data_IF_052097941781
#
_entry.id   IF_052097941781
#
_cell.length_a   1.000
_cell.length_b   1.000
_cell.length_c   1.000
_cell.angle_alpha   90.00
_cell.angle_beta   90.00
_cell.angle_gamma   90.00
#
_symmetry.space_group_name_H-M   'P 1'
#
loop_
_entity.id
_entity.type
_entity.pdbx_description
1 polymer ?
#
# COMPACT_ATOMS: atom_id res chain seq x y z
N UNK A 1 8.39 -13.79 2.38
CA UNK A 1 6.83 -14.65 1.79
C UNK A 1 6.79 -14.15 0.51
N UNK A 2 5.93 -14.89 -0.73
CA UNK A 2 5.07 -14.00 -1.79
C UNK A 2 4.28 -13.57 -1.64
N UNK A 3 4.06 -12.36 -2.61
CA UNK A 3 3.03 -11.56 -2.22
C UNK A 3 1.82 -12.14 -3.19
N UNK A 4 2.19 -13.61 -3.83
CA UNK A 4 1.68 -14.11 -4.74
C UNK A 4 1.44 -15.60 -4.00
N UNK A 5 0.26 -16.18 -4.16
CA UNK A 5 0.68 -18.05 -4.09
C UNK A 5 -0.82 -18.44 -3.53
N UNK A 6 -0.84 -19.23 -1.83
CA UNK A 6 -2.46 -19.91 -1.69
C UNK A 6 -2.74 -19.13 -0.72
N UNK A 7 -3.97 -19.67 -0.29
CA UNK A 7 -4.20 -18.62 0.47
C UNK A 7 -3.95 -18.15 1.48
N UNK A 8 -4.44 -16.76 1.85
CA UNK A 8 -4.12 -15.91 3.23
C UNK A 8 -4.50 -16.65 4.35
N UNK A 9 -4.15 -16.51 5.27
CA UNK A 9 -4.93 -17.16 6.48
C UNK A 9 -4.62 -15.81 8.10
N UNK A 10 -3.22 -15.34 7.90
CA UNK A 10 -3.80 -14.25 9.21
C UNK A 10 -3.21 -12.51 8.43
N UNK A 11 -3.61 -12.09 8.72
CA UNK A 11 -3.41 -10.45 8.08
C UNK A 11 -2.86 -9.76 9.22
N UNK A 12 -1.84 -8.97 9.59
CA UNK A 12 -1.89 -7.60 10.65
C UNK A 12 -2.74 -6.57 9.62
N UNK A 13 -3.46 -5.47 10.29
CA UNK A 13 -4.02 -4.33 10.25
C UNK A 13 -3.58 -3.14 11.32
N UNK A 14 -4.13 -1.98 10.77
CA UNK A 14 -3.58 -1.05 12.34
C UNK A 14 -4.28 0.24 12.03
N UNK A 15 -4.84 0.18 12.92
CA UNK A 15 -5.73 1.11 13.40
C UNK A 15 -5.54 2.13 14.83
N UNK A 16 -5.75 3.80 14.66
CA UNK A 16 -5.32 4.42 15.22
C UNK A 16 -6.07 5.15 15.97
N UNK A 17 -6.83 5.39 17.02
CA UNK A 17 -7.40 6.32 17.67
C UNK A 17 -7.65 7.92 17.36
N UNK A 18 -8.59 8.65 17.04
CA UNK A 18 -8.74 10.17 16.79
C UNK A 18 -8.41 10.71 17.83
N UNK A 19 -7.68 10.21 19.52
CA UNK A 19 -7.20 10.80 20.22
C UNK A 19 -5.53 11.15 20.31
N UNK A 20 -5.32 10.05 19.36
CA UNK A 20 -3.42 10.13 19.47
C UNK A 20 -3.46 10.22 18.05
N UNK A 21 -3.86 10.31 17.27
CA UNK A 21 -3.57 10.33 15.09
C UNK A 21 -4.15 11.28 14.71
N UNK A 22 -3.66 11.66 13.71
CA UNK A 22 -4.54 12.75 12.63
C UNK A 22 -5.57 11.96 11.63
N UNK A 23 -5.26 10.60 11.75
CA UNK A 23 -6.34 10.01 10.71
C UNK A 23 -7.19 8.65 11.20
N UNK A 24 -8.65 8.67 11.78
CA UNK A 24 -9.82 8.35 11.46
C UNK A 24 -9.52 7.20 10.54
N UNK A 25 -9.61 6.00 11.03
CA UNK A 25 -9.25 4.77 9.62
C UNK A 25 -10.16 3.48 10.50
N UNK A 26 -11.00 4.04 11.60
CA UNK A 26 -11.76 2.41 11.74
C UNK A 26 -12.66 1.94 10.58
N UNK A 27 -13.81 3.04 10.09
CA UNK A 27 -14.13 2.69 8.61
C UNK A 27 -13.25 1.76 7.61
N UNK A 28 -12.03 2.19 7.65
CA UNK A 28 -11.63 1.80 6.57
C UNK A 28 -10.94 0.33 6.67
N UNK A 29 -10.20 0.12 8.49
CA UNK A 29 -10.42 -0.90 8.99
C UNK A 29 -11.60 -2.38 8.62
N UNK A 30 -12.50 -1.60 9.05
CA UNK A 30 -13.71 -2.51 9.27
C UNK A 30 -14.16 -3.05 7.63
N UNK A 31 -13.70 -2.04 6.67
CA UNK A 31 -13.90 -2.47 4.91
C UNK A 31 -12.85 -3.96 4.66
N UNK A 32 -11.17 -3.13 5.49
CA UNK A 32 -10.46 -4.19 5.22
C UNK A 32 -10.77 -5.54 5.82
N UNK A 33 -11.36 -5.61 6.66
CA UNK A 33 -11.76 -6.94 7.65
C UNK A 33 -12.99 -7.50 6.70
N UNK A 34 -14.09 -7.04 6.64
CA UNK A 34 -15.19 -7.26 5.77
C UNK A 34 -15.28 -7.79 4.30
N UNK A 35 -14.07 -7.25 3.51
CA UNK A 35 -13.12 -7.43 2.36
C UNK A 35 -12.49 -8.93 2.19
N UNK A 36 -12.05 -8.76 3.24
CA UNK A 36 -11.34 -10.50 3.79
C UNK A 36 -12.28 -11.75 3.81
N UNK A 37 -11.83 -12.58 3.13
CA UNK A 37 -12.84 -13.68 3.63
C UNK A 37 -12.94 -14.00 4.90
N UNK A 38 -14.21 -14.99 5.73
CA UNK A 38 -14.30 -15.54 7.03
C UNK A 38 -12.92 -16.09 7.66
N UNK A 39 -12.62 -16.78 6.95
CA UNK A 39 -11.32 -18.08 7.62
C UNK A 39 -10.23 -17.08 7.90
N UNK A 40 -10.20 -15.76 7.04
CA UNK A 40 -8.81 -14.78 7.41
C UNK A 40 -8.80 -14.37 8.68
N UNK A 41 -8.01 -14.82 9.80
CA UNK A 41 -7.41 -14.16 10.80
C UNK A 41 -7.06 -12.89 10.71
N UNK A 42 -7.64 -11.17 11.37
CA UNK A 42 -6.99 -10.18 11.19
C UNK A 42 -6.30 -10.12 12.75
N UNK A 43 -4.93 -9.42 12.96
CA UNK A 43 -4.48 -9.02 14.05
C UNK A 43 -4.61 -7.63 13.51
N UNK A 44 -5.26 -7.27 14.75
CA UNK A 44 -5.64 -5.51 14.87
C UNK A 44 -4.52 -4.55 15.46
N UNK A 45 -3.61 -4.20 14.99
CA UNK A 45 -2.94 -3.19 16.09
C UNK A 45 -3.70 -2.24 16.50
N UNK A 46 -3.85 -1.58 17.92
CA UNK A 46 -4.15 -0.33 18.63
C UNK A 46 -3.45 0.16 19.84
N UNK A 47 -3.78 1.69 19.92
CA UNK A 47 -2.57 2.23 20.81
C UNK A 47 -4.05 2.89 21.84
N UNK A 48 -5.41 2.56 21.65
CA UNK A 48 -6.54 2.70 22.07
C UNK A 48 -7.97 1.71 22.28
N UNK A 49 -7.51 0.28 22.47
CA UNK A 49 -8.59 -0.54 22.55
C UNK A 49 -10.37 -0.18 22.97
N UNK A 50 -10.18 0.90 23.67
CA UNK A 50 -11.83 1.60 24.16
C UNK A 50 -12.49 2.32 23.28
N UNK A 51 -11.82 2.83 22.18
CA UNK A 51 -12.02 3.60 21.15
C UNK A 51 -12.55 2.58 19.78
N UNK A 52 -12.22 1.72 19.82
CA UNK A 52 -12.58 0.10 19.40
C UNK A 52 -13.41 -1.12 19.16
N UNK A 53 -13.93 -1.11 20.60
CA UNK A 53 -14.91 -2.19 21.37
C UNK A 53 -16.26 -1.42 20.78
N UNK A 54 -16.54 -2.64 19.80
CA UNK A 54 -17.82 -2.96 19.43
C UNK A 54 -18.91 -3.61 19.85
N UNK A 55 -19.97 -3.87 20.32
CA UNK A 55 -20.97 -4.76 20.73
C UNK A 55 -21.26 -5.99 20.42
N UNK A 56 -20.09 -6.42 18.97
CA UNK A 56 -20.10 -8.23 18.49
C UNK A 56 -18.97 -8.21 18.67
N UNK A 57 -18.81 -9.22 19.39
CA UNK A 57 -17.13 -9.57 19.25
C UNK A 57 -17.22 -10.61 18.36
N UNK A 58 -16.29 -10.44 17.49
CA UNK A 58 -15.88 -10.40 15.74
C UNK A 58 -14.92 -11.65 16.18
N UNK A 59 -14.83 -12.77 16.10
CA UNK A 59 -13.72 -13.94 16.41
C UNK A 59 -12.62 -14.01 15.37
N UNK A 60 -12.87 -13.30 14.59
CA UNK A 60 -11.70 -13.63 13.60
C UNK A 60 -10.78 -12.36 13.97
N UNK A 61 -11.05 -11.54 14.54
CA UNK A 61 -10.48 -10.18 14.97
C UNK A 61 -9.38 -10.44 16.36
N UNK A 62 -8.52 -10.00 16.06
CA UNK A 62 -7.72 -10.24 17.45
C UNK A 62 -6.90 -8.88 17.83
N UNK A 63 -6.99 -8.26 18.45
CA UNK A 63 -6.29 -6.51 19.38
C UNK A 63 -5.11 -7.13 19.48
N UNK A 64 -4.05 -6.55 19.27
CA UNK A 64 -2.68 -6.50 19.88
C UNK A 64 -2.28 -4.96 19.99
N UNK A 65 -2.29 -4.68 21.65
CA UNK A 65 -2.63 -3.63 22.28
C UNK A 65 -1.10 -2.79 21.93
N UNK A 66 -1.26 -1.76 21.10
CA UNK A 66 0.49 -1.12 21.28
C UNK A 66 0.04 -0.54 22.41
N UNK A 67 1.66 0.41 23.10
CA UNK A 67 1.54 1.29 24.75
C UNK A 67 0.06 2.50 23.99
N UNK A 68 -0.04 3.18 24.86
CA UNK A 68 -1.26 3.91 25.17
C UNK A 68 -1.01 4.97 24.22
N UNK A 69 0.53 5.56 24.79
CA UNK A 69 1.19 6.74 24.31
C UNK A 69 1.89 6.54 22.74
N UNK A 70 1.49 5.36 22.36
CA UNK A 70 1.95 5.10 21.14
C UNK A 70 1.59 5.80 19.59
N UNK A 71 2.06 6.49 18.25
CA UNK A 71 2.09 7.29 17.33
C UNK A 71 2.16 5.87 16.36
N UNK A 72 0.82 4.82 16.29
CA UNK A 72 1.22 4.05 15.33
C UNK A 72 0.52 5.02 13.97
N UNK A 73 1.25 4.51 12.87
CA UNK A 73 0.30 5.07 11.71
C UNK A 73 -0.23 3.38 11.02
N UNK A 74 -1.14 4.12 9.89
CA UNK A 74 -1.86 2.91 9.27
C UNK A 74 -1.80 2.20 8.24
N UNK A 75 -0.21 1.91 8.39
CA UNK A 75 0.45 1.45 7.25
C UNK A 75 1.61 0.08 7.94
N UNK A 76 1.33 -0.53 8.22
CA UNK A 76 1.97 -1.99 8.82
C UNK A 76 2.96 -2.47 7.22
N UNK A 77 2.47 -1.89 6.74
CA UNK A 77 3.31 -2.62 5.38
C UNK A 77 4.73 -2.48 5.15
N UNK A 78 4.77 -1.59 5.52
CA UNK A 78 5.94 -0.52 5.64
C UNK A 78 7.38 -0.90 6.64
N UNK A 79 7.27 -1.05 7.92
CA UNK A 79 8.50 -1.33 8.97
C UNK A 79 9.01 -2.25 9.08
N UNK A 80 8.38 -3.41 7.99
CA UNK A 80 8.95 -4.91 8.50
C UNK A 80 8.70 -5.99 7.02
N UNK A 81 9.53 -6.55 6.28
CA UNK A 81 9.33 -7.62 5.54
C UNK A 81 9.12 -8.76 6.23
N UNK A 82 7.94 -9.91 5.84
CA UNK A 82 7.83 -11.23 6.01
C UNK A 82 8.64 -12.01 5.48
N UNK A 83 9.89 -13.04 6.39
CA UNK A 83 10.32 -13.82 5.37
C UNK A 83 10.62 -15.29 5.82
N UNK A 84 9.76 -15.89 4.96
CA UNK A 84 8.90 -17.54 5.07
C UNK A 84 10.35 -18.70 4.99
N UNK A 85 11.02 -18.85 5.41
CA UNK A 85 11.82 -20.41 5.12
C UNK A 85 11.10 -21.55 5.72
N UNK A 86 11.89 -22.73 5.09
CA UNK A 86 11.46 -24.05 5.09
C UNK A 86 10.80 -24.68 6.52
N UNK A 87 11.02 -23.91 7.22
CA UNK A 87 10.66 -24.44 9.14
C UNK A 87 10.46 -23.19 9.69
N UNK A 88 10.62 -22.04 9.57
CA UNK A 88 10.98 -21.12 10.03
C UNK A 88 10.20 -19.36 9.73
N UNK A 89 10.06 -18.37 10.27
CA UNK A 89 8.56 -17.29 9.99
C UNK A 89 9.75 -16.55 10.20
N UNK A 90 10.08 -15.17 10.22
CA UNK A 90 11.09 -14.15 10.47
C UNK A 90 9.82 -12.78 10.07
N UNK A 91 10.97 -11.99 10.96
CA UNK A 91 10.10 -10.62 10.66
C UNK A 91 12.00 -9.51 10.56
N UNK A 92 11.65 -9.48 9.18
CA UNK A 92 12.52 -8.62 8.91
C UNK A 92 12.45 -6.88 8.97
N UNK A 93 13.51 -5.87 9.99
CA UNK A 93 13.38 -5.16 9.70
C UNK A 93 14.51 -4.31 9.02
N UNK A 94 14.17 -3.42 8.98
CA UNK A 94 15.47 -1.95 8.47
C UNK A 94 16.32 -1.84 9.60
N UNK A 95 17.45 -1.12 9.23
CA UNK A 95 18.36 -0.89 10.27
C UNK A 95 18.04 0.56 11.32
N UNK A 96 16.99 1.48 10.90
CA UNK A 96 15.96 2.12 11.55
C UNK A 96 14.83 2.70 10.59
N UNK A 97 13.81 2.61 11.25
CA UNK A 97 12.67 3.35 10.64
C UNK A 97 11.64 4.41 11.14
N UNK A 98 12.18 5.53 10.78
CA UNK A 98 11.50 6.77 11.47
C UNK A 98 9.96 7.19 10.94
N UNK A 99 9.10 6.39 11.18
CA UNK A 99 7.50 6.72 10.97
C UNK A 99 6.56 6.68 12.38
N UNK A 100 6.99 7.68 13.20
CA UNK A 100 5.61 7.58 14.45
C UNK A 100 6.88 6.43 15.08
N UNK A 101 5.52 5.70 15.67
CA UNK A 101 6.14 4.61 16.24
C UNK A 101 5.87 3.19 15.90
N UNK A 102 5.62 3.08 14.11
CA UNK A 102 5.72 1.97 13.62
C UNK A 102 6.85 1.04 13.69
N UNK A 103 8.32 1.45 14.01
CA UNK A 103 9.31 0.73 14.61
C UNK A 103 8.95 -0.74 15.63
N UNK A 104 7.88 -0.09 15.88
CA UNK A 104 7.05 -1.13 17.23
C UNK A 104 6.22 -1.96 17.20
N UNK A 105 6.03 -1.87 15.79
CA UNK A 105 4.84 -3.16 15.20
C UNK A 105 5.46 -4.45 15.04
N UNK A 106 6.89 -4.94 14.21
CA UNK A 106 6.85 -6.10 14.36
C UNK A 106 7.42 -6.96 15.47
N UNK A 107 7.94 -6.27 16.57
CA UNK A 107 7.95 -6.93 17.72
C UNK A 107 7.09 -7.23 18.25
N UNK A 108 5.42 -6.47 18.59
CA UNK A 108 4.48 -6.84 18.76
C UNK A 108 3.75 -8.48 18.70
N UNK A 109 4.06 -8.00 16.88
CA UNK A 109 3.56 -9.06 16.13
C UNK A 109 4.48 -10.34 16.65
N UNK A 110 5.94 -10.16 16.42
CA UNK A 110 6.90 -11.29 16.81
C UNK A 110 6.40 -11.80 18.35
N UNK A 111 6.24 -11.14 19.40
CA UNK A 111 6.08 -11.38 20.99
C UNK A 111 4.62 -12.27 20.80
N UNK A 112 3.48 -12.00 20.00
CA UNK A 112 2.61 -12.54 19.72
C UNK A 112 2.78 -14.04 18.92
N UNK A 113 3.26 -13.94 17.91
CA UNK A 113 3.19 -15.01 17.18
C UNK A 113 4.39 -15.61 17.15
N UNK A 114 4.82 -15.96 18.38
CA UNK A 114 6.62 -16.30 18.61
C UNK A 114 7.12 -16.56 17.43
N UNK A 115 7.34 -15.52 16.87
CA UNK A 115 8.40 -15.36 15.51
C UNK A 115 9.89 -14.80 15.88
N UNK A 116 10.80 -14.51 14.76
CA UNK A 116 12.30 -14.00 15.17
C UNK A 116 11.99 -13.04 14.60
N UNK A 117 12.47 -12.04 15.43
CA UNK A 117 13.24 -10.18 14.40
C UNK A 117 14.52 -10.27 14.34
N UNK A 118 14.38 -10.22 13.08
CA UNK A 118 15.71 -9.90 12.25
C UNK A 118 16.05 -8.41 11.87
N UNK A 119 16.76 -7.56 12.54
CA UNK A 119 17.16 -6.20 12.55
C UNK A 119 18.53 -6.47 11.20
N UNK A 120 18.34 -5.79 10.30
CA UNK A 120 19.23 -5.60 8.59
C UNK A 120 20.16 -4.61 8.97
N UNK A 121 21.30 -4.79 8.47
CA UNK A 121 21.64 -3.05 8.13
C UNK A 121 21.38 -2.45 7.36
N UNK A 122 20.13 -2.94 6.52
CA UNK A 122 19.83 -2.02 5.37
C UNK A 122 18.60 -1.26 5.76
N UNK A 123 18.67 0.24 5.12
CA UNK A 123 17.36 0.94 4.97
C UNK A 123 16.16 0.72 3.97
N UNK A 124 14.60 -0.12 4.21
CA UNK A 124 14.33 0.04 3.49
C UNK A 124 12.82 0.09 3.74
N UNK A 125 11.82 0.17 3.13
CA UNK A 125 10.22 0.16 3.65
C UNK A 125 9.63 -1.14 2.66
N UNK A 126 8.86 -1.53 3.40
CA UNK A 126 8.04 -2.66 2.88
C UNK A 126 6.97 -2.69 1.81
N UNK A 127 6.70 -0.92 2.02
CA UNK A 127 5.94 -0.83 0.39
C UNK A 127 6.90 -0.80 -0.60
N UNK A 128 7.99 -0.48 -0.49
CA UNK A 128 8.85 -0.68 -1.63
C UNK A 128 9.44 -1.83 -2.01
N UNK A 129 8.91 -3.20 -1.72
CA UNK A 129 9.33 -4.40 -1.66
C UNK A 129 8.18 -4.73 -2.00
N UNK A 130 8.42 -5.74 -3.80
CA UNK A 130 6.86 -7.01 -3.49
C UNK A 130 7.82 -7.87 -4.29
N UNK A 131 7.47 -9.19 -3.66
CA UNK A 131 8.01 -10.70 -3.69
C UNK A 131 6.72 -11.45 -4.83
N UNK A 132 7.37 -11.69 -5.88
CA UNK A 132 6.90 -12.95 -6.50
C UNK A 132 7.52 -14.11 -5.86
N UNK A 133 6.80 -15.48 -6.20
CA UNK A 133 7.85 -16.99 -5.49
C UNK A 133 8.67 -17.13 -6.08
N UNK A 134 9.37 -16.03 -6.99
CA UNK A 134 11.13 -16.61 -7.47
C UNK A 134 11.98 -15.81 -7.42
N UNK A 135 11.27 -14.29 -6.78
CA UNK A 135 12.15 -13.12 -7.02
C UNK A 135 11.49 -11.72 -6.19
N UNK A 136 12.20 -10.92 -5.65
CA UNK A 136 12.02 -9.85 -4.86
C UNK A 136 12.23 -8.74 -6.25
N UNK A 137 11.31 -8.01 -5.98
CA UNK A 137 11.03 -6.59 -6.73
C UNK A 137 11.47 -5.77 -5.47
N UNK A 138 12.67 -4.66 -6.06
CA UNK A 138 13.05 -3.66 -4.74
C UNK A 138 13.19 -2.10 -6.03
N UNK A 139 12.16 -1.03 -5.06
CA UNK A 139 12.37 0.09 -6.13
C UNK A 139 13.87 0.57 -5.96
N UNK A 140 14.42 1.61 -6.87
CA UNK A 140 15.58 1.98 -7.61
C UNK A 140 16.35 3.05 -6.55
N UNK A 141 15.52 3.75 -5.43
CA UNK A 141 15.77 4.98 -4.83
C UNK A 141 16.53 4.04 -3.30
N UNK A 142 15.89 2.84 -3.13
CA UNK A 142 16.09 2.02 -1.97
C UNK A 142 17.30 1.36 -2.20
N UNK A 143 18.25 0.88 -3.46
CA UNK A 143 19.60 0.39 -3.81
C UNK A 143 20.33 1.44 -3.91
N UNK A 144 20.02 2.99 -4.67
CA UNK A 144 20.30 4.24 -4.90
C UNK A 144 20.92 4.59 -3.34
N UNK A 145 19.97 4.89 -2.26
CA UNK A 145 20.15 5.09 -1.25
C UNK A 145 21.01 4.17 0.07
N UNK A 146 20.72 2.89 0.42
CA UNK A 146 21.60 2.32 0.32
C UNK A 146 23.56 2.32 0.05
N UNK A 147 23.41 2.01 -1.24
CA UNK A 147 24.87 2.29 -2.16
C UNK A 147 25.45 3.52 -1.40
N UNK A 148 24.65 5.10 -1.06
CA UNK A 148 25.32 5.88 -0.95
C UNK A 148 25.54 5.86 0.25
N UNK A 149 24.46 5.84 1.49
CA UNK A 149 24.81 5.61 2.70
C UNK A 149 26.31 4.57 3.15
N UNK A 150 26.22 2.91 2.42
CA UNK A 150 27.13 2.25 3.07
C UNK A 150 28.50 2.58 2.03
N UNK A 151 28.43 3.43 1.57
CA UNK A 151 30.06 3.67 0.66
C UNK A 151 30.09 2.33 -0.42
N UNK A 152 28.93 1.72 -1.14
CA UNK A 152 29.12 0.43 -1.63
C UNK A 152 28.60 0.68 -3.28
N UNK A 153 28.91 0.16 -4.37
CA UNK A 153 28.57 -0.04 -5.42
C UNK A 153 26.79 -0.56 -5.44
N UNK A 154 26.10 -0.12 -6.27
CA UNK A 154 24.69 -0.86 -6.16
C UNK A 154 24.55 -2.30 -6.36
N UNK A 155 25.86 -2.62 -7.30
CA UNK A 155 25.43 -4.13 -7.73
C UNK A 155 25.24 -5.21 -5.64
N UNK A 156 26.62 -4.50 -5.21
CA UNK A 156 26.91 -5.08 -3.56
C UNK A 156 25.23 -4.92 -2.72
N UNK A 157 24.76 -3.57 -2.94
CA UNK A 157 23.74 -3.60 -2.24
C UNK A 157 22.69 -4.73 -2.80
N UNK A 158 22.21 -5.14 -4.23
CA UNK A 158 21.68 -6.11 -4.81
C UNK A 158 21.85 -7.22 -3.96
N UNK A 159 23.38 -7.74 -4.16
CA UNK A 159 23.64 -8.96 -3.76
C UNK A 159 23.27 -9.02 -2.25
N UNK A 160 23.84 -7.86 -1.33
CA UNK A 160 23.22 -7.97 0.50
C UNK A 160 21.91 -8.26 0.40
N UNK A 161 20.58 -7.50 0.14
CA UNK A 161 19.62 -7.77 -0.53
C UNK A 161 19.00 -9.08 -0.83
N UNK A 162 19.74 -9.52 -1.63
CA UNK A 162 19.65 -11.07 -2.11
C UNK A 162 19.86 -12.35 -0.97
N UNK A 163 21.06 -11.84 -0.25
CA UNK A 163 21.13 -12.47 0.91
C UNK A 163 20.30 -12.82 1.56
N UNK A 164 19.63 -11.47 2.23
CA UNK A 164 19.15 -11.16 3.19
C UNK A 164 17.39 -11.90 3.20
N UNK A 165 17.48 -12.03 1.71
CA UNK A 165 15.60 -12.36 1.71
C UNK A 165 15.96 -13.58 0.97
N UNK A 166 17.12 -13.87 0.73
CA UNK A 166 17.15 -15.70 -0.08
C UNK A 166 16.76 -16.03 -1.09
N UNK A 167 16.61 -14.72 -2.06
CA UNK A 167 15.82 -14.95 -3.27
C UNK A 167 16.53 -13.79 -4.65
N UNK A 168 16.90 -14.26 -5.58
CA UNK A 168 17.10 -13.31 -6.67
C UNK A 168 16.66 -11.75 -6.82
N UNK A 169 17.07 -10.72 -6.56
CA UNK A 169 16.39 -9.52 -7.09
C UNK A 169 16.33 -8.66 -8.18
N UNK A 170 15.44 -8.33 -8.08
CA UNK A 170 14.85 -7.93 -9.56
C UNK A 170 15.08 -5.89 -9.50
N UNK A 171 15.70 -5.10 -9.56
CA UNK A 171 15.71 -4.03 -9.36
C UNK A 171 14.61 -3.02 -10.42
N UNK A 172 13.28 -2.20 -9.32
CA UNK A 172 12.47 -1.91 -10.69
C UNK A 172 13.07 -0.10 -10.63
N UNK A 173 12.53 -0.41 -11.74
CA UNK A 173 13.54 1.19 -12.31
C UNK A 173 14.90 1.47 -12.86
N UNK A 174 15.41 2.50 -13.62
CA UNK A 174 16.87 2.26 -13.86
C UNK A 174 17.56 3.30 -13.70
N UNK A 175 16.91 4.82 -13.13
CA UNK A 175 17.88 5.47 -13.27
C UNK A 175 16.98 6.57 -12.31
N UNK A 176 16.02 6.79 -11.79
CA UNK A 176 15.56 7.49 -11.22
C UNK A 176 13.73 6.61 -10.61
N UNK A 177 13.15 6.84 -9.70
CA UNK A 177 11.75 6.60 -9.14
C UNK A 177 11.04 7.84 -8.58
N UNK A 178 10.12 8.05 -10.00
CA UNK A 178 9.40 9.35 -9.16
C UNK A 178 8.24 8.79 -8.15
N UNK A 179 8.30 7.78 -7.89
CA UNK A 179 7.10 7.13 -6.75
C UNK A 179 7.19 6.35 -6.01
N UNK A 180 7.38 7.05 -5.16
CA UNK A 180 7.67 6.46 -3.61
C UNK A 180 8.07 5.01 -3.09
N UNK A 181 6.70 4.44 -3.78
CA UNK A 181 7.00 3.16 -3.32
C UNK A 181 6.17 1.94 -4.32
N UNK A 182 7.12 1.20 -4.81
CA UNK A 182 6.89 0.40 -5.45
C UNK A 182 5.35 -0.75 -5.77
N UNK A 183 5.01 -0.45 -4.61
CA UNK A 183 3.71 -1.70 -4.39
C UNK A 183 2.50 -0.89 -5.19
N UNK A 184 2.44 0.92 -5.45
CA UNK A 184 1.41 1.19 -5.52
C UNK A 184 1.65 1.10 -7.52
N UNK A 185 2.90 0.55 -7.85
CA UNK A 185 2.66 0.56 -9.66
C UNK A 185 3.26 -0.69 -10.33
N UNK A 186 3.30 -1.69 -9.17
CA UNK A 186 3.92 -2.83 -9.57
C UNK A 186 3.75 -4.45 -8.52
N UNK A 187 3.08 -4.81 -9.13
CA UNK A 187 2.02 -6.04 -8.35
C UNK A 187 2.50 -7.82 -9.40
N UNK A 188 3.67 -8.43 -8.31
CA UNK A 188 3.60 -9.57 -9.28
C UNK A 188 2.37 -10.41 -9.16
N UNK A 189 2.22 -11.33 -10.26
CA UNK A 189 0.69 -12.16 -10.54
C UNK A 189 1.21 -13.26 -10.41
N UNK A 190 2.56 -14.25 -10.03
CA UNK A 190 2.96 -15.53 -10.66
C UNK A 190 3.03 -15.29 -11.72
N UNK A 191 3.56 -16.68 -12.05
CA UNK A 191 3.93 -17.47 -14.03
C UNK A 191 4.79 -16.76 -14.41
N UNK A 192 5.22 -15.92 -13.96
CA UNK A 192 6.25 -14.64 -14.54
C UNK A 192 5.58 -13.29 -15.13
N UNK A 193 4.65 -13.54 -14.54
CA UNK A 193 3.28 -12.21 -14.76
C UNK A 193 3.96 -10.91 -13.81
N UNK A 194 3.51 -9.89 -14.06
CA UNK A 194 3.46 -8.68 -13.54
C UNK A 194 2.44 -7.56 -13.94
N UNK A 195 1.34 -7.34 -12.84
CA UNK A 195 1.03 -5.83 -13.01
C UNK A 195 1.51 -4.83 -13.17
N UNK A 196 1.81 -3.72 -13.78
CA UNK A 196 2.23 -2.62 -13.96
C UNK A 196 1.31 -1.39 -14.47
N UNK A 197 1.36 -0.29 -13.62
CA UNK A 197 0.34 0.87 -13.47
C UNK A 197 0.62 1.55 -15.05
N UNK A 198 -0.71 1.76 -14.98
CA UNK A 198 -0.97 2.70 -16.38
C UNK A 198 -1.81 4.11 -16.19
N UNK A 199 -0.43 5.10 -16.27
CA UNK A 199 -0.97 6.54 -15.61
C UNK A 199 -1.38 7.25 -16.82
N UNK A 200 -1.44 6.37 -18.17
CA UNK A 200 -2.09 7.39 -19.29
C UNK A 200 -3.48 6.57 -19.33
N UNK A 201 -4.12 5.28 -19.34
CA UNK A 201 -5.40 4.59 -19.59
C UNK A 201 -5.89 5.58 -18.21
N UNK A 202 -5.61 5.70 -16.69
CA UNK A 202 -6.28 6.48 -16.13
C UNK A 202 -6.92 7.68 -16.30
N UNK A 203 -5.43 8.79 -16.60
CA UNK A 203 -6.41 9.64 -17.09
C UNK A 203 -7.12 9.74 -18.69
N UNK A 204 -6.56 9.08 -19.36
CA UNK A 204 -7.94 8.74 -20.70
C UNK A 204 -9.18 8.53 -19.83
N UNK A 205 -9.33 7.45 -18.67
CA UNK A 205 -10.62 7.05 -18.16
C UNK A 205 -10.95 8.60 -17.08
N UNK A 206 -10.29 9.32 -16.69
CA UNK A 206 -10.65 10.37 -16.18
C UNK A 206 -11.48 11.66 -17.15
N UNK A 207 -10.48 12.06 -18.01
CA UNK A 207 -10.85 12.38 -19.06
C UNK A 207 -12.46 11.93 -19.66
N UNK A 208 -12.56 11.15 -20.36
CA UNK A 208 -13.93 10.79 -20.35
C UNK A 208 -14.94 10.91 -19.25
N UNK A 209 -14.64 10.62 -17.95
CA UNK A 209 -15.57 10.44 -17.10
C UNK A 209 -16.00 12.25 -16.74
N UNK A 210 -15.28 12.74 -17.22
CA UNK A 210 -15.79 14.30 -17.15
C UNK A 210 -16.36 14.96 -18.29
N UNK A 211 -16.07 14.10 -19.23
CA UNK A 211 -17.05 14.79 -20.57
C UNK A 211 -18.34 13.84 -20.53
N UNK A 212 -18.83 12.86 -20.15
CA UNK A 212 -19.82 11.80 -19.79
C UNK A 212 -20.47 13.02 -18.69
N UNK A 213 -20.13 12.57 -17.40
CA UNK A 213 -20.88 12.94 -16.47
C UNK A 213 -19.89 14.16 -15.64
N UNK A 214 -19.42 15.57 -15.63
CA UNK A 214 -18.98 16.04 -15.00
C UNK A 214 -19.24 16.55 -13.62
N UNK A 215 -20.76 16.16 -13.10
CA UNK A 215 -20.94 16.39 -12.16
C UNK A 215 -20.79 15.11 -10.87
N UNK A 216 -20.55 14.06 -11.36
CA UNK A 216 -20.04 12.57 -10.81
C UNK A 216 -18.91 12.88 -9.98
N UNK A 217 -17.64 13.13 -11.17
CA UNK A 217 -16.41 13.77 -10.82
C UNK A 217 -16.34 15.00 -9.75
N UNK A 218 -16.73 16.11 -9.71
CA UNK A 218 -17.42 16.83 -8.63
C UNK A 218 -17.66 16.13 -7.54
N UNK A 219 -18.49 15.37 -7.51
CA UNK A 219 -19.25 14.46 -6.27
C UNK A 219 -18.22 14.03 -5.84
N UNK A 220 -17.10 13.49 -6.38
CA UNK A 220 -16.30 11.73 -5.81
C UNK A 220 -15.17 13.01 -5.25
N UNK A 221 -14.82 14.51 -6.07
CA UNK A 221 -13.92 14.99 -5.22
C UNK A 221 -14.31 15.80 -4.14
N UNK A 222 -15.69 15.91 -3.82
CA UNK A 222 -16.06 16.87 -2.70
C UNK A 222 -16.23 15.44 -1.89
N UNK A 223 -16.41 14.80 -2.11
CA UNK A 223 -16.86 13.28 -1.00
C UNK A 223 -14.93 13.18 -0.68
N UNK A 224 -13.91 13.40 -1.16
CA UNK A 224 -12.68 13.44 -0.05
C UNK A 224 -12.91 14.25 0.27
N UNK A 225 -13.01 15.43 0.38
CA UNK A 225 -12.53 16.80 1.03
C UNK A 225 -14.00 16.31 2.30
N UNK A 226 -15.00 16.21 2.46
CA UNK A 226 -16.08 15.70 3.04
C UNK A 226 -15.67 14.47 4.05
N UNK A 227 -14.66 13.42 3.62
CA UNK A 227 -14.49 12.14 4.52
C UNK A 227 -13.16 12.28 4.88
N UNK A 228 -12.38 13.10 4.55
CA UNK A 228 -10.75 13.28 4.68
C UNK A 228 -10.61 13.15 6.53
N UNK A 229 -11.80 13.51 7.36
CA UNK A 229 -11.34 13.49 8.45
C UNK A 229 -12.15 11.52 9.26
N UNK A 230 -12.63 11.39 7.95
CA UNK A 230 -13.08 9.99 8.55
C UNK A 230 -14.49 9.91 8.69
N UNK A 231 -15.19 10.93 9.00
CA UNK A 231 -16.68 11.56 9.12
C UNK A 231 -16.81 12.99 8.58
N UNK A 232 -18.07 13.19 7.63
CA UNK A 232 -18.49 14.55 7.08
C UNK A 232 -18.57 15.50 8.66
N UNK A 233 -19.16 15.14 9.37
CA UNK A 233 -19.84 16.09 10.15
C UNK A 233 -18.04 16.58 11.41
N UNK A 234 -17.01 15.76 10.94
CA UNK A 234 -15.90 16.66 11.91
C UNK A 234 -14.72 17.75 10.74
N UNK A 235 -15.05 19.09 11.54
CA UNK A 235 -14.86 20.41 10.91
C UNK A 235 -13.24 20.02 11.20
N UNK A 236 -13.13 19.58 12.27
CA UNK A 236 -11.56 20.44 12.36
C UNK A 236 -11.22 18.56 13.30
N UNK A 237 -9.50 18.34 13.21
CA UNK A 237 -8.90 17.66 13.66
C UNK A 237 -7.38 18.21 13.99
N UNK A 238 -6.68 17.83 15.30
CA UNK A 238 -5.51 18.56 15.74
C UNK A 238 -4.62 17.32 15.50
N UNK A 239 -3.21 17.00 15.19
CA UNK A 239 -1.86 16.83 15.22
C UNK A 239 -1.40 16.73 16.95
N UNK A 240 -0.66 15.97 17.26
CA UNK A 240 0.17 15.57 18.64
C UNK A 240 0.55 16.90 19.07
N UNK A 241 0.78 17.83 18.40
CA UNK A 241 1.67 18.96 18.92
C UNK A 241 0.84 20.07 18.81
N UNK A 242 -0.63 19.82 18.72
CA UNK A 242 -2.05 20.70 18.63
C UNK A 242 -2.25 21.65 17.59
N UNK A 243 -1.17 21.21 16.27
CA UNK A 243 -1.80 22.26 15.14
C UNK A 243 -2.85 21.39 14.66
N UNK A 244 -4.05 22.46 13.51
CA UNK A 244 -4.73 21.84 13.37
C UNK A 244 -4.48 21.42 11.74
N UNK A 245 -5.01 20.36 11.37
CA UNK A 245 -4.91 19.91 10.16
C UNK A 245 -5.92 20.86 8.97
N UNK A 246 -5.04 20.74 8.15
CA UNK A 246 -5.51 21.29 6.88
C UNK A 246 -6.45 20.07 6.53
N UNK A 247 -7.39 20.24 5.32
CA UNK A 247 -8.55 19.44 4.76
C UNK A 247 -7.74 19.87 3.35
N UNK A 248 -7.41 18.76 2.30
CA UNK A 248 -7.08 19.29 1.17
C UNK A 248 -8.37 19.69 0.22
N UNK A 249 -7.77 20.49 -0.91
CA UNK A 249 -8.07 21.09 -1.74
C UNK A 249 -8.30 20.07 -2.91
N UNK A 250 -9.37 19.18 -3.11
CA UNK A 250 -9.33 18.25 -3.66
C UNK A 250 -10.40 18.60 -5.14
N UNK A 251 -11.69 19.45 -4.65
CA UNK A 251 -12.43 19.72 -5.72
C UNK A 251 -12.10 20.81 -7.18
N UNK A 252 -12.01 20.47 -8.19
CA UNK A 252 -11.29 20.72 -9.21
C UNK A 252 -10.46 20.62 -9.66
N UNK A 253 -9.60 19.43 -9.09
CA UNK A 253 -8.67 19.24 -9.63
C UNK A 253 -7.95 18.08 -10.36
N UNK A 254 -9.28 17.38 -10.57
CA UNK A 254 -8.65 16.07 -11.47
C UNK A 254 -8.15 16.50 -13.17
N UNK A 255 -8.36 17.26 -13.32
CA UNK A 255 -7.75 18.13 -14.87
C UNK A 255 -6.27 18.08 -14.34
N UNK A 256 -6.18 18.47 -13.00
CA UNK A 256 -4.58 19.03 -12.88
C UNK A 256 -3.63 17.38 -12.42
N UNK A 257 -4.71 16.66 -12.23
CA UNK A 257 -4.03 15.20 -11.53
C UNK A 257 -3.99 14.59 -13.01
N UNK A 258 -4.86 14.89 -13.94
CA UNK A 258 -4.51 14.21 -15.30
C UNK A 258 -3.30 14.64 -16.06
N UNK A 259 -3.06 15.77 -15.75
CA UNK A 259 -1.88 15.81 -16.33
C UNK A 259 -0.18 15.81 -15.96
N UNK A 260 -0.54 15.35 -14.66
CA UNK A 260 0.50 14.71 -13.98
C UNK A 260 0.50 13.39 -13.90
N UNK A 261 -0.64 12.51 -14.24
CA UNK A 261 -0.66 11.15 -14.45
C UNK A 261 -0.07 11.00 -15.54
N UNK A 262 0.20 11.90 -16.77
CA UNK A 262 0.46 12.07 -18.05
C UNK A 262 1.90 12.37 -18.12
N UNK A 263 2.57 13.05 -17.57
CA UNK A 263 3.97 13.47 -16.87
C UNK A 263 4.58 12.21 -16.43
N UNK A 264 4.07 11.06 -15.73
CA UNK A 264 4.76 9.81 -14.97
C UNK A 264 4.75 8.63 -15.91
N UNK A 265 3.72 8.75 -16.97
CA UNK A 265 3.45 7.25 -17.74
C UNK A 265 4.58 6.80 -18.35
N UNK A 266 5.59 7.87 -18.98
CA UNK A 266 6.97 7.38 -19.45
C UNK A 266 8.05 6.73 -18.76
N UNK A 267 7.65 6.81 -17.47
CA UNK A 267 8.55 6.13 -16.35
C UNK A 267 8.18 4.84 -16.08
N UNK A 268 6.73 4.88 -16.01
CA UNK A 268 5.97 3.25 -16.00
C UNK A 268 5.97 2.27 -17.18
N UNK A 269 6.22 3.04 -18.59
CA UNK A 269 6.32 2.60 -19.86
C UNK A 269 7.79 1.86 -19.61
N UNK A 270 8.46 2.66 -19.19
CA UNK A 270 10.14 2.48 -18.94
C UNK A 270 10.41 1.07 -18.02
N UNK A 271 9.55 0.92 -16.93
CA UNK A 271 9.60 0.19 -15.73
C UNK A 271 9.20 -1.26 -16.91
N UNK A 272 7.82 -1.11 -17.50
CA UNK A 272 7.32 -1.94 -17.88
C UNK A 272 8.16 -2.98 -18.75
N UNK A 273 8.92 -1.97 -19.62
CA UNK A 273 9.63 -2.46 -21.09
C UNK A 273 11.52 -2.98 -19.94
N UNK A 274 11.89 -2.16 -19.11
CA UNK A 274 12.25 -3.19 -18.36
C UNK A 274 11.99 -4.79 -17.40
N UNK A 275 11.31 -4.52 -16.83
CA UNK A 275 10.90 -5.99 -16.61
C UNK A 275 10.22 -6.81 -18.00
N UNK A 276 9.91 -6.46 -18.97
CA UNK A 276 9.43 -7.38 -20.20
C UNK A 276 11.22 -7.56 -20.71
N UNK A 277 12.12 -7.15 -20.60
CA UNK A 277 13.09 -7.44 -20.57
C UNK A 277 13.89 -8.04 -19.84
N UNK A 278 13.62 -8.50 -18.57
CA UNK A 278 13.64 -9.66 -17.73
C UNK A 278 13.23 -10.98 -17.54
N UNK A 279 12.47 -10.77 -18.45
CA UNK A 279 11.24 -12.28 -18.78
C UNK A 279 10.12 -12.54 -18.24
N UNK A 280 9.58 -10.93 -17.91
CA UNK A 280 8.35 -11.02 -17.73
C UNK A 280 7.08 -10.53 -18.37
N UNK A 281 6.10 -11.42 -18.43
CA UNK A 281 4.92 -11.14 -19.13
C UNK A 281 4.49 -9.73 -18.40
N UNK A 282 4.10 -8.82 -19.06
CA UNK A 282 3.50 -7.61 -18.38
C UNK A 282 1.92 -7.13 -18.63
N UNK A 283 1.38 -6.96 -17.55
CA UNK A 283 0.14 -6.57 -17.64
C UNK A 283 -0.08 -4.82 -17.25
N UNK A 284 -1.46 -4.16 -17.91
CA UNK A 284 -1.15 -2.64 -17.82
C UNK A 284 -2.22 -2.72 -16.73
N UNK A 285 -2.59 -2.10 -15.80
CA UNK A 285 -3.70 -1.71 -15.10
C UNK A 285 -3.74 -0.32 -14.79
N UNK A 286 -5.01 0.22 -14.77
CA UNK A 286 -5.40 1.94 -14.98
C UNK A 286 -4.91 2.21 -13.56
N UNK A 287 -4.35 3.86 -13.83
CA UNK A 287 -3.87 4.47 -12.39
C UNK A 287 -4.07 5.68 -12.83
N UNK A 288 -4.53 6.37 -11.88
CA UNK A 288 -4.51 8.11 -11.86
C UNK A 288 -3.72 8.34 -10.48
N UNK A 289 -2.54 9.03 -11.03
CA UNK A 289 -1.32 9.73 -10.12
C UNK A 289 -1.57 10.90 -10.21
N UNK A 290 -1.19 11.81 -8.96
CA UNK A 290 -1.29 12.98 -8.65
C UNK A 290 0.21 13.41 -8.61
N UNK A 291 -0.10 14.77 -8.76
CA UNK A 291 1.46 15.39 -8.58
C UNK A 291 2.44 14.71 -6.88
N UNK A 292 3.53 14.27 -7.28
CA UNK A 292 4.74 13.61 -6.35
C UNK A 292 5.57 14.64 -5.81
N UNK A 293 5.66 15.53 -6.26
CA UNK A 293 6.43 17.03 -5.45
C UNK A 293 6.18 17.26 -4.44
N UNK A 294 6.97 17.08 -3.66
CA UNK A 294 7.34 16.88 -2.07
C UNK A 294 6.70 15.83 -1.05
N UNK A 295 6.68 14.74 -1.55
CA UNK A 295 6.51 13.62 -1.40
C UNK A 295 7.79 12.30 -1.05
N UNK A 296 8.91 12.71 -1.69
CA UNK A 296 9.94 12.96 -0.97
C UNK A 296 10.70 12.99 0.45
N UNK A 297 10.80 14.22 1.01
CA UNK A 297 10.97 13.65 2.20
C UNK A 297 10.41 13.33 3.47
N UNK A 298 11.04 12.65 4.31
CA UNK A 298 10.85 11.65 5.32
C UNK A 298 9.53 12.22 6.26
N UNK A 299 9.35 13.66 6.41
CA UNK A 299 8.00 14.13 6.58
C UNK A 299 6.91 13.98 5.70
N UNK A 300 6.12 12.95 6.19
CA UNK A 300 4.64 13.14 5.59
C UNK A 300 4.30 14.88 5.47
N UNK A 301 4.42 15.24 3.76
CA UNK A 301 3.89 16.51 3.73
C UNK A 301 2.55 16.66 4.45
N UNK A 302 2.22 17.25 5.63
CA UNK A 302 1.05 17.21 6.14
C UNK A 302 -0.12 17.58 5.62
N UNK A 303 -0.04 18.23 4.42
CA UNK A 303 -1.10 18.45 3.48
C UNK A 303 -1.53 17.64 2.82
N UNK A 304 -2.45 17.01 3.33
CA UNK A 304 -3.21 15.97 2.28
C UNK A 304 -3.21 16.43 0.60
N UNK A 305 -3.36 15.15 -0.34
CA UNK A 305 -3.34 15.43 -1.70
C UNK A 305 -4.63 14.92 -2.40
N UNK A 306 -4.28 15.63 -3.49
CA UNK A 306 -5.54 14.41 -4.26
C UNK A 306 -5.14 13.10 -3.88
N UNK A 307 -6.29 12.20 -4.32
CA UNK A 307 -5.60 10.74 -3.87
C UNK A 307 -5.28 9.90 -4.88
N UNK A 308 -4.02 9.08 -4.86
CA UNK A 308 -3.29 8.69 -5.53
C UNK A 308 -4.07 7.09 -6.04
N UNK A 309 -4.72 7.10 -6.55
CA UNK A 309 -5.66 5.74 -7.17
C UNK A 309 -4.39 4.63 -8.00
N UNK A 310 -4.22 3.57 -7.34
CA UNK A 310 -3.35 2.78 -7.76
C UNK A 310 -4.13 1.28 -7.78
N UNK A 311 -4.83 0.75 -8.68
CA UNK A 311 -5.38 -0.14 -8.88
C UNK A 311 -4.19 -1.74 -8.83
N UNK A 312 -3.12 -1.25 -8.50
CA UNK A 312 -1.86 -2.15 -8.68
C UNK A 312 -1.69 -2.22 -6.75
N UNK A 313 -2.23 -1.75 -6.11
CA UNK A 313 -1.89 -1.59 -4.42
C UNK A 313 -3.24 -2.75 -4.14
N UNK A 314 -3.06 -3.81 -4.29
CA UNK A 314 -3.97 -5.15 -4.10
C UNK A 314 -3.38 -6.25 -3.17
N UNK A 315 -4.31 -7.12 -2.83
CA UNK A 315 -4.24 -8.56 -2.05
C UNK A 315 -4.19 -9.52 -2.75
N UNK A 316 -3.54 -10.34 -3.54
CA UNK A 316 -3.86 -11.74 -4.10
C UNK A 316 -3.42 -12.94 -3.65
N UNK A 317 -4.23 -13.64 -4.17
CA UNK A 317 -4.20 -15.30 -3.23
C UNK A 317 -4.86 -15.97 -4.67
N UNK A 318 -4.44 -17.79 -4.90
CA UNK A 318 -4.89 -18.65 -5.34
C UNK A 318 -5.93 -19.55 -4.07
N UNK A 319 -7.48 -19.11 -3.71
CA UNK A 319 -8.50 -19.81 -3.19
C UNK A 319 -8.67 -20.82 -3.85
N UNK A 320 -8.73 -21.92 -3.25
CA UNK A 320 -9.80 -23.48 -3.78
C UNK A 320 -8.82 -23.28 -5.60
N UNK A 321 -7.58 -23.32 -5.70
CA UNK A 321 -6.63 -23.14 -7.32
C UNK A 321 -7.72 -22.03 -7.89
N UNK A 322 -8.62 -21.15 -7.66
CA UNK A 322 -8.51 -19.69 -8.92
C UNK A 322 -8.15 -18.47 -7.79
N UNK A 323 -7.62 -18.16 -9.03
CA UNK A 323 -6.60 -16.66 -8.67
C UNK A 323 -7.61 -15.61 -7.75
N UNK A 324 -7.71 -15.36 -6.77
CA UNK A 324 -8.46 -13.98 -6.09
C UNK A 324 -7.98 -12.73 -6.30
N UNK A 325 -8.32 -11.37 -6.35
CA UNK A 325 -7.86 -9.90 -5.86
C UNK A 325 -8.58 -9.57 -4.89
N UNK A 326 -8.50 -8.98 -3.91
CA UNK A 326 -8.81 -7.92 -3.40
C UNK A 326 -8.28 -6.49 -4.02
N UNK A 327 -9.70 -5.79 -4.41
CA UNK A 327 -9.20 -5.13 -5.24
C UNK A 327 -9.67 -3.29 -4.67
N UNK A 328 -8.96 -2.38 -3.84
CA UNK A 328 -9.31 -1.61 -3.30
C UNK A 328 -10.18 -0.41 -4.48
N UNK A 329 -11.50 0.24 -3.81
CA UNK A 329 -11.88 0.80 -4.47
C UNK A 329 -11.89 2.44 -3.77
N UNK A 330 -12.16 3.54 -4.88
CA UNK A 330 -11.99 4.84 -4.65
C UNK A 330 -13.35 5.64 -4.56
N UNK A 331 -14.18 5.02 -4.93
CA UNK A 331 -15.28 5.91 -5.02
C UNK A 331 -15.31 6.49 -6.67
N UNK A 332 -14.28 6.62 -7.59
CA UNK A 332 -14.39 7.42 -8.65
C UNK A 332 -14.78 6.35 -9.72
N UNK A 333 -16.12 6.13 -10.11
CA UNK A 333 -16.52 5.06 -10.73
C UNK A 333 -16.52 4.43 -11.46
N UNK A 334 -15.98 5.58 -12.65
CA UNK A 334 -15.59 4.94 -13.89
C UNK A 334 -13.92 4.31 -14.01
N UNK A 335 -13.01 4.83 -13.06
CA UNK A 335 -12.18 4.02 -12.91
C UNK A 335 -11.83 2.32 -11.86
N UNK A 336 -12.84 3.02 -10.68
CA UNK A 336 -13.26 1.53 -10.42
C UNK A 336 -13.70 0.75 -10.98
N UNK A 337 -14.84 0.68 -12.08
CA UNK A 337 -15.37 -0.58 -12.29
C UNK A 337 -13.93 -1.07 -14.03
N UNK A 338 -13.31 0.29 -14.18
CA UNK A 338 -12.17 -0.19 -15.52
C UNK A 338 -10.86 -1.34 -14.82
N UNK A 339 -10.86 -0.94 -13.57
CA UNK A 339 -9.53 -1.41 -12.72
C UNK A 339 -10.44 -3.51 -12.29
N UNK A 340 -11.27 -3.35 -11.94
CA UNK A 340 -12.64 -4.56 -12.33
C UNK A 340 -12.67 -5.62 -13.49
N UNK A 341 -12.85 -4.70 -14.35
CA UNK A 341 -12.57 -5.49 -15.45
C UNK A 341 -11.34 -5.87 -16.31
N UNK A 342 -10.00 -4.77 -15.58
CA UNK A 342 -8.86 -4.88 -15.94
C UNK A 342 -8.38 -6.38 -15.47
N UNK A 343 -8.41 -6.56 -14.14
CA UNK A 343 -8.22 -7.56 -13.19
C UNK A 343 -9.37 -9.05 -13.78
N UNK A 344 -10.55 -8.84 -13.76
CA UNK A 344 -11.71 -10.13 -14.24
C UNK A 344 -10.90 -10.22 -15.83
N UNK A 345 -10.54 -9.32 -16.61
CA UNK A 345 -9.52 -9.86 -18.18
C UNK A 345 -8.50 -11.10 -17.78
N UNK A 346 -7.98 -10.83 -16.60
CA UNK A 346 -6.78 -11.77 -16.31
C UNK A 346 -6.56 -12.91 -15.89
N UNK A 347 -8.39 -13.39 -15.74
CA UNK A 347 -8.69 -14.56 -14.41
C UNK A 347 -9.08 -14.60 -13.28
N UNK A 348 -9.11 -13.03 -12.63
CA UNK A 348 -9.09 -13.20 -11.60
C UNK A 348 -10.62 -13.32 -10.66
N UNK A 349 -11.19 -13.60 -9.77
CA UNK A 349 -12.18 -12.86 -9.02
C UNK A 349 -11.89 -11.85 -8.36
N UNK A 350 -12.77 -10.99 -9.16
CA UNK A 350 -12.36 -10.12 -8.40
C UNK A 350 -13.51 -9.37 -7.48
N UNK A 351 -13.01 -9.16 -5.84
CA UNK A 351 -13.47 -9.01 -4.85
C UNK A 351 -13.19 -7.10 -4.60
N UNK A 352 -14.11 -6.78 -4.39
CA UNK A 352 -14.10 -4.85 -4.67
C UNK A 352 -14.06 -5.05 -2.83
N UNK A 353 -12.96 -3.75 -2.50
CA UNK A 353 -13.13 -3.54 -0.88
C UNK A 353 -12.87 -1.47 -0.93
N UNK A 354 -13.76 -1.10 -0.28
CA UNK A 354 -14.74 -0.07 -0.56
C UNK A 354 -13.30 0.83 0.34
N UNK A 355 -13.63 2.03 0.27
CA UNK A 355 -13.17 2.93 1.64
C UNK A 355 -11.53 3.69 1.28
N UNK A 356 -11.16 3.18 -0.19
CA UNK A 356 -9.49 4.09 0.30
C UNK A 356 -9.39 5.09 -0.23
N UNK A 357 -10.42 5.99 -0.60
CA UNK A 357 -10.35 7.36 -0.51
C UNK A 357 -9.50 8.09 0.42
N UNK A 358 -9.48 8.11 1.04
CA UNK A 358 -9.36 8.82 2.48
C UNK A 358 -7.54 7.95 2.52
N UNK A 359 -7.15 6.92 2.83
CA UNK A 359 -5.38 6.17 2.76
C UNK A 359 -4.67 6.64 1.26
N UNK A 360 -5.58 6.84 0.49
CA UNK A 360 -4.95 7.00 -0.85
C UNK A 360 -4.69 9.38 -0.66
N UNK A 361 -4.94 9.69 -0.42
CA UNK A 361 -4.68 11.16 0.09
C UNK A 361 -3.71 11.28 0.58
N UNK A 362 -3.25 9.97 1.69
CA UNK A 362 -1.85 9.62 2.41
C UNK A 362 -0.90 8.93 1.81
N UNK A 363 -1.52 8.71 0.41
CA UNK A 363 -0.42 7.96 -0.53
C UNK A 363 -0.43 6.79 -0.42
N UNK A 364 -1.45 5.79 0.15
CA UNK A 364 -1.10 4.30 0.18
C UNK A 364 -2.84 3.57 -0.49
N UNK A 365 -3.04 2.35 -0.51
CA UNK A 365 -3.71 1.55 -0.78
C UNK A 365 -4.17 0.12 -0.01
N UNK A 366 -4.64 -0.27 -0.38
CA UNK A 366 -5.34 -1.61 0.24
C UNK A 366 -3.96 -2.67 0.97
N UNK A 367 -2.94 -3.20 0.51
CA UNK A 367 -1.54 -3.77 0.13
C UNK A 367 -0.76 -2.81 1.40
N UNK A 368 -0.87 -1.42 0.98
CA UNK A 368 -0.13 -0.63 2.24
C UNK A 368 -0.74 -0.69 3.80
N UNK A 369 -2.17 -0.75 4.18
CA UNK A 369 -2.81 -0.93 4.68
C UNK A 369 -2.61 -2.34 5.67
N UNK A 370 -2.39 -3.20 5.16
CA UNK A 370 -2.52 -4.86 5.41
C UNK A 370 -0.89 -5.46 5.58
N UNK A 371 -0.16 -5.96 5.92
CA UNK A 371 0.34 -6.87 6.21
C UNK A 371 0.74 -8.67 6.22
N UNK A 372 0.69 -9.39 5.17
CA UNK A 372 -0.03 -10.82 5.36
C UNK A 372 1.11 -11.06 6.04
N UNK A 373 0.76 -12.37 6.80
CA UNK A 373 1.97 -12.70 7.90
C UNK A 373 1.56 -14.46 7.61
N UNK A 374 0.87 -14.83 7.29
CA UNK A 374 0.40 -16.09 7.11
C UNK A 374 -0.10 -16.50 5.70
N UNK A 375 0.46 -17.59 5.35
CA UNK A 375 -0.22 -18.50 4.44
C UNK A 375 -0.38 -19.46 4.26
N UNK A 376 -1.64 -20.75 3.67
CA UNK A 376 -1.14 -22.29 3.67
C UNK A 376 -0.19 -22.89 3.44
#
# INVERSE_FOLDING_TARGET
MSDVGSEIRLVACSATSARTSSLRNAELVSNIVNGLPQDVHVLLLVNDRSAFATSSNNSRVTFVEMPANSDISIWPQDPFVVVQGKSTTKLITPCSFNREDDERMPQQLASLLNLEVVHSEMHFEGGNIVCSEESVFIGYDTITHNSVLLGTATKSIVERFTKLFGRPVTVVGKSSQSIGHIDLIVTPLGDHRVAVADSRAGARLAAAAIDENPGLVQKFERSCEEMFFGHKDVSELRDRDGNSLVRPKVSGQTDKVMAASLLVAPELDSIAQQLSRAGYTIVRVPALIPDQDGAGNETLDEAGRYPFLSYSNVLVEKRQNRPVVYLPQYGFDRLDKAAVQAWASLGYKVNPVPGFSTSSMYGGGLRCCTKVLLRD
#
